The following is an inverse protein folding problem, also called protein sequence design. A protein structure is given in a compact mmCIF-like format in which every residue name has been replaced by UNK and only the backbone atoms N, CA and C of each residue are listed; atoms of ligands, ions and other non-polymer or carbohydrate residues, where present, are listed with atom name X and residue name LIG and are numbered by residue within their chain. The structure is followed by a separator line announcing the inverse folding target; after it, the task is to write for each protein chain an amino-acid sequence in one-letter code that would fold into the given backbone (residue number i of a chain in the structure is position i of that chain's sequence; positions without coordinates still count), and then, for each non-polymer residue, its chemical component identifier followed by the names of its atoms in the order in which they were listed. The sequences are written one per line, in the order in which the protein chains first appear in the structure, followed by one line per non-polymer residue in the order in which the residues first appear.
data_IF_892176745385
#
_entry.id   IF_892176745385
#
_cell.length_a   1.000
_cell.length_b   1.000
_cell.length_c   1.000
_cell.angle_alpha   90.00
_cell.angle_beta   90.00
_cell.angle_gamma   90.00
#
_symmetry.space_group_name_H-M   'P 1'
#
loop_
_entity.id
_entity.type
_entity.pdbx_description
1 polymer ?
#
# COMPACT_ATOMS: atom_id res chain seq x y z
N UNK A 1 -4.75 -23.03 13.37
CA UNK A 1 -6.22 -22.05 12.92
C UNK A 1 -5.36 -21.76 11.10
N UNK A 2 -6.09 -21.36 10.28
CA UNK A 2 -5.97 -20.25 9.30
C UNK A 2 -5.77 -19.09 10.07
N UNK A 3 -4.43 -18.41 9.15
CA UNK A 3 -4.38 -17.03 10.17
C UNK A 3 -5.57 -16.26 9.87
N UNK A 4 -6.33 -15.78 10.67
CA UNK A 4 -7.63 -14.70 11.03
C UNK A 4 -7.74 -13.96 9.57
N UNK A 5 -8.17 -13.87 9.10
CA UNK A 5 -8.84 -12.69 7.72
C UNK A 5 -9.51 -11.75 8.25
N UNK A 6 -9.12 -10.62 7.82
CA UNK A 6 -9.80 -9.07 8.47
C UNK A 6 -10.61 -8.04 7.66
N UNK A 7 -11.55 -7.43 7.41
CA UNK A 7 -12.12 -6.47 6.68
C UNK A 7 -11.83 -6.96 5.00
N UNK A 8 -12.66 -8.43 4.86
CA UNK A 8 -11.77 -8.74 3.61
C UNK A 8 -11.30 -8.50 2.59
N UNK A 9 -10.00 -8.87 3.50
CA UNK A 9 -9.17 -8.42 2.77
C UNK A 9 -8.23 -9.85 1.85
N UNK A 10 -8.90 -11.06 2.03
CA UNK A 10 -8.71 -12.40 1.37
C UNK A 10 -9.66 -12.16 0.21
N UNK A 11 -10.57 -11.44 0.43
CA UNK A 11 -12.16 -12.01 -0.45
C UNK A 11 -11.81 -11.72 -1.62
N UNK A 12 -12.65 -12.09 -2.67
CA UNK A 12 -11.84 -12.61 -4.23
C UNK A 12 -13.37 -12.11 -4.54
N UNK A 13 -13.53 -10.78 -5.12
CA UNK A 13 -14.36 -9.57 -5.93
C UNK A 13 -14.92 -10.34 -7.22
N UNK A 14 -13.90 -11.38 -7.76
CA UNK A 14 -13.68 -11.70 -9.23
C UNK A 14 -13.75 -10.51 -10.34
N UNK A 15 -12.45 -9.61 -9.76
CA UNK A 15 -11.91 -8.66 -10.91
C UNK A 15 -10.72 -9.20 -11.25
N UNK A 16 -10.29 -8.91 -12.70
CA UNK A 16 -9.85 -9.33 -13.29
C UNK A 16 -8.21 -8.45 -13.12
N UNK A 17 -7.28 -8.81 -13.05
CA UNK A 17 -5.70 -8.45 -12.59
C UNK A 17 -5.75 -7.44 -14.35
N UNK A 18 -5.60 -5.87 -14.09
CA UNK A 18 -5.15 -5.05 -14.76
C UNK A 18 -3.76 -5.08 -15.34
N UNK A 19 -2.75 -5.01 -16.53
CA UNK A 19 -1.92 -4.36 -16.58
C UNK A 19 -1.34 -3.36 -16.22
N UNK A 20 -1.92 -1.95 -16.77
CA UNK A 20 -2.20 -0.44 -16.44
C UNK A 20 -2.45 -0.30 -15.22
N UNK A 21 -2.42 0.87 -14.96
CA UNK A 21 -2.81 1.76 -13.66
C UNK A 21 -4.15 1.88 -13.89
N UNK A 22 -4.79 2.13 -12.88
CA UNK A 22 -6.43 1.57 -13.11
C UNK A 22 -7.39 3.38 -12.33
N UNK A 23 -8.96 3.40 -12.87
CA UNK A 23 -9.40 4.68 -12.65
C UNK A 23 -10.67 3.75 -12.68
N UNK A 24 -11.68 3.95 -12.05
CA UNK A 24 -11.76 5.23 -10.55
C UNK A 24 -10.73 4.34 -9.89
N UNK A 25 -10.62 5.26 -8.39
CA UNK A 25 -9.55 4.80 -7.59
C UNK A 25 -10.52 3.88 -6.18
N UNK A 26 -11.79 4.18 -6.26
CA UNK A 26 -12.87 3.71 -5.32
C UNK A 26 -13.68 2.59 -5.34
N UNK A 27 -13.39 1.41 -5.68
CA UNK A 27 -14.22 0.56 -6.01
C UNK A 27 -13.32 -0.77 -5.73
N UNK A 28 -13.92 -1.93 -6.05
CA UNK A 28 -13.57 -3.34 -6.30
C UNK A 28 -12.07 -3.56 -6.34
N UNK A 29 -11.15 -4.00 -5.82
CA UNK A 29 -9.82 -4.23 -6.52
C UNK A 29 -9.68 -6.42 -6.47
N UNK A 30 -8.77 -6.52 -7.35
CA UNK A 30 -8.59 -7.81 -7.58
C UNK A 30 -7.84 -8.54 -6.28
N UNK A 31 -7.38 -9.57 -6.68
CA UNK A 31 -6.34 -10.15 -5.31
C UNK A 31 -5.13 -10.32 -5.59
N UNK A 32 -4.51 -9.73 -6.98
CA UNK A 32 -3.53 -9.67 -7.25
C UNK A 32 -2.71 -8.40 -7.89
N UNK A 33 -1.48 -8.36 -7.59
CA UNK A 33 -0.70 -6.98 -8.27
C UNK A 33 0.39 -7.59 -9.18
N UNK A 34 0.56 -7.28 -10.10
CA UNK A 34 1.64 -7.89 -11.49
C UNK A 34 2.78 -7.72 -10.66
N UNK A 35 3.76 -8.38 -10.49
CA UNK A 35 5.41 -8.18 -9.64
C UNK A 35 5.14 -7.97 -8.72
N UNK A 36 4.09 -7.94 -7.68
CA UNK A 36 4.63 -7.39 -6.37
C UNK A 36 3.56 -8.87 -5.74
N UNK A 37 3.85 -8.95 -3.95
CA UNK A 37 3.03 -10.17 -3.50
C UNK A 37 2.04 -9.39 -2.58
N UNK A 38 0.39 -9.81 -2.94
CA UNK A 38 -0.43 -9.55 -1.99
C UNK A 38 -0.57 -10.01 -0.22
N UNK A 39 -0.31 -9.39 0.39
CA UNK A 39 -0.22 -9.71 1.85
C UNK A 39 -1.53 -9.40 2.45
N UNK A 40 -1.29 -10.16 3.66
CA UNK A 40 -2.85 -9.89 5.12
C UNK A 40 -2.05 -8.93 6.13
N UNK A 41 -3.11 -8.76 7.22
CA UNK A 41 -2.61 -8.11 8.42
C UNK A 41 -1.67 -9.09 9.32
N UNK A 42 -1.97 -10.29 9.45
CA UNK A 42 -1.00 -11.41 9.61
C UNK A 42 0.43 -11.46 9.65
N UNK A 43 0.13 -11.37 7.45
CA UNK A 43 1.53 -11.28 6.74
C UNK A 43 2.25 -10.12 7.22
N UNK A 44 1.63 -8.85 6.96
CA UNK A 44 2.16 -7.51 7.54
C UNK A 44 3.25 -7.58 8.61
N UNK A 45 2.33 -8.03 9.91
CA UNK A 45 2.66 -8.13 11.35
C UNK A 45 4.53 -8.84 11.25
N UNK A 46 4.46 -9.96 10.31
CA UNK A 46 5.38 -10.74 10.13
C UNK A 46 6.74 -10.21 9.77
N UNK A 47 6.21 -9.64 8.36
CA UNK A 47 7.26 -8.73 8.06
C UNK A 47 7.84 -7.74 8.60
N UNK A 48 6.59 -6.70 9.72
CA UNK A 48 7.52 -6.10 10.29
C UNK A 48 8.14 -5.93 11.57
N UNK A 49 8.00 -7.52 12.42
CA UNK A 49 8.78 -8.20 13.24
C UNK A 49 9.98 -8.25 12.79
N UNK A 50 10.25 -9.07 11.37
CA UNK A 50 11.27 -9.86 10.62
C UNK A 50 12.17 -9.09 9.77
N UNK A 51 11.69 -8.38 8.69
CA UNK A 51 12.25 -8.03 7.45
C UNK A 51 12.69 -6.27 7.89
N UNK A 52 11.42 -5.44 8.64
CA UNK A 52 11.25 -4.65 9.05
C UNK A 52 11.27 -3.70 7.72
N UNK A 53 10.20 -3.67 6.95
CA UNK A 53 10.07 -3.16 5.43
C UNK A 53 9.72 -1.84 5.61
N UNK A 54 9.88 -0.73 4.91
CA UNK A 54 9.21 0.14 4.29
C UNK A 54 7.41 0.09 4.46
N UNK A 55 7.05 0.77 5.24
CA UNK A 55 5.33 0.94 4.85
C UNK A 55 5.29 2.50 4.83
N UNK A 56 4.21 2.55 3.75
CA UNK A 56 3.82 3.15 2.61
C UNK A 56 2.44 3.56 2.84
N UNK A 57 1.75 4.31 3.59
CA UNK A 57 0.54 5.04 3.55
C UNK A 57 0.09 5.79 2.49
N UNK A 58 -0.89 5.77 1.71
CA UNK A 58 -0.92 5.99 0.16
C UNK A 58 -2.21 6.43 0.31
N UNK A 59 -3.15 6.48 1.78
CA UNK A 59 -4.63 7.26 2.38
C UNK A 59 -4.98 8.77 1.23
N UNK A 60 -5.80 9.00 0.71
CA UNK A 60 -5.96 10.35 1.13
C UNK A 60 -6.63 11.34 2.35
N UNK A 61 -6.47 12.57 2.35
CA UNK A 61 -7.17 12.84 3.69
C UNK A 61 -6.34 14.17 4.80
N UNK A 62 -6.48 13.84 5.59
CA UNK A 62 -5.90 15.06 6.60
C UNK A 62 -4.80 14.12 7.57
N UNK A 63 -4.55 12.94 7.60
CA UNK A 63 -4.08 12.00 8.61
C UNK A 63 -4.85 12.03 10.25
N UNK A 64 -5.78 12.58 10.50
CA UNK A 64 -6.62 12.18 10.98
C UNK A 64 -7.01 10.53 11.42
N UNK A 65 -7.40 10.18 12.28
CA UNK A 65 -7.42 8.50 12.22
C UNK A 65 -6.53 7.79 12.67
N UNK A 66 -4.91 8.01 12.29
CA UNK A 66 -3.84 7.54 13.15
C UNK A 66 -3.39 6.60 11.46
N UNK A 67 -2.52 6.10 11.50
CA UNK A 67 -1.45 5.15 10.51
C UNK A 67 -1.15 4.02 11.29
N UNK A 68 -0.15 3.24 10.73
CA UNK A 68 0.15 1.84 11.22
C UNK A 68 1.38 2.50 12.07
N UNK A 69 2.01 1.79 12.76
CA UNK A 69 3.34 1.85 13.28
C UNK A 69 4.32 2.32 12.46
N UNK A 70 5.08 2.92 12.51
CA UNK A 70 6.39 3.52 11.45
C UNK A 70 6.02 3.83 10.09
N UNK A 71 4.59 3.75 9.68
CA UNK A 71 4.46 4.04 8.28
C UNK A 71 4.56 5.38 7.91
N UNK A 72 4.84 5.53 6.58
CA UNK A 72 5.60 6.76 5.79
C UNK A 72 4.16 7.30 4.83
N UNK A 73 3.64 8.27 5.41
CA UNK A 73 2.92 8.97 4.54
C UNK A 73 3.37 9.76 3.12
N UNK A 74 2.77 8.88 2.15
CA UNK A 74 3.05 9.37 0.78
C UNK A 74 1.35 9.71 -0.24
N UNK A 75 1.52 10.64 -0.25
CA UNK A 75 -0.56 11.15 -0.42
C UNK A 75 -0.35 11.46 -2.03
N UNK A 76 -0.93 10.67 -2.67
CA UNK A 76 -1.13 11.25 -4.07
C UNK A 76 -0.03 9.68 -5.02
N UNK A 77 0.60 8.73 -4.20
CA UNK A 77 1.62 7.81 -4.78
C UNK A 77 0.70 6.89 -5.77
N UNK A 78 -0.42 6.68 -5.19
CA UNK A 78 -1.58 6.31 -6.02
C UNK A 78 -2.55 6.84 -7.19
N UNK A 79 -2.25 7.99 -7.52
CA UNK A 79 -3.00 9.01 -8.20
C UNK A 79 -2.46 8.51 -9.62
N UNK A 80 -3.39 9.00 -10.79
CA UNK A 80 -3.14 9.21 -12.49
C UNK A 80 -2.44 10.60 -12.85
N UNK A 81 -1.40 10.68 -13.48
CA UNK A 81 -1.43 11.93 -14.01
C UNK A 81 -0.15 12.65 -14.17
N UNK A 82 0.47 13.64 -14.81
CA UNK A 82 1.73 14.07 -14.71
C UNK A 82 1.75 15.36 -13.38
N UNK A 83 2.75 15.50 -12.78
CA UNK A 83 4.31 14.62 -12.90
C UNK A 83 4.44 13.63 -12.02
N UNK A 84 3.32 12.55 -11.35
CA UNK A 84 3.50 11.91 -10.46
C UNK A 84 4.60 10.89 -10.86
N UNK A 85 4.98 10.27 -11.64
CA UNK A 85 5.67 8.80 -11.70
C UNK A 85 7.32 9.81 -11.57
N UNK A 86 7.57 10.56 -12.03
CA UNK A 86 8.94 11.21 -11.77
C UNK A 86 9.15 11.59 -10.25
N UNK A 87 8.08 12.39 -9.56
CA UNK A 87 8.05 12.65 -8.42
C UNK A 87 8.11 11.36 -7.21
N UNK A 88 7.08 10.17 -7.60
CA UNK A 88 6.85 8.75 -7.01
C UNK A 88 8.45 8.40 -7.02
N UNK A 89 9.63 8.29 -8.01
CA UNK A 89 10.38 7.73 -7.82
C UNK A 89 11.78 8.81 -7.13
N UNK A 90 11.68 10.01 -7.23
CA UNK A 90 12.92 10.38 -6.50
C UNK A 90 11.91 10.45 -4.60
N UNK A 91 10.78 9.92 -4.79
CA UNK A 91 10.53 10.06 -3.07
C UNK A 91 10.85 8.15 -2.56
N UNK A 92 10.29 7.51 -3.53
CA UNK A 92 10.77 6.27 -3.18
C UNK A 92 12.34 5.94 -3.31
N UNK A 93 13.02 6.13 -4.18
CA UNK A 93 14.70 6.63 -3.61
C UNK A 93 15.33 7.35 -2.31
N UNK A 94 14.46 8.29 -2.14
CA UNK A 94 14.57 9.05 -0.42
C UNK A 94 14.25 7.79 0.83
N UNK A 95 13.24 6.90 0.28
CA UNK A 95 12.43 6.20 1.71
C UNK A 95 12.72 4.83 1.44
N UNK A 96 13.16 4.60 0.72
CA UNK A 96 13.49 3.24 -0.09
C UNK A 96 14.85 2.83 -0.94
N UNK A 97 16.31 3.61 -0.56
CA UNK A 97 17.17 3.47 -1.72
C UNK A 97 17.30 2.09 -2.00
N UNK A 98 17.30 1.10 -1.54
CA UNK A 98 17.59 -0.36 -1.92
C UNK A 98 16.76 -0.52 -2.56
N UNK A 99 16.89 -0.94 -3.95
CA UNK A 99 15.29 -2.18 -4.36
C UNK A 99 14.93 -3.29 -4.24
N UNK A 100 15.64 -4.03 -2.89
CA UNK A 100 15.61 -5.49 -2.65
C UNK A 100 15.06 -5.45 -1.56
N UNK A 101 14.81 -4.39 -0.87
CA UNK A 101 14.43 -4.05 0.67
C UNK A 101 13.00 -4.00 0.21
N UNK A 102 12.10 -4.58 1.80
CA UNK A 102 10.92 -5.16 1.31
C UNK A 102 10.01 -3.80 1.41
N UNK A 103 8.85 -3.27 0.50
CA UNK A 103 7.79 -2.57 0.33
C UNK A 103 6.61 -2.66 0.93
N UNK A 104 5.98 -2.09 1.51
CA UNK A 104 4.07 -2.23 1.55
C UNK A 104 4.02 -1.21 1.15
N UNK A 105 2.83 -1.02 0.53
CA UNK A 105 2.03 -0.34 0.12
C UNK A 105 0.80 -0.43 0.47
N UNK A 106 -0.35 0.64 1.20
CA UNK A 106 -1.89 0.18 1.66
C UNK A 106 -2.63 1.63 1.52
N UNK A 107 -3.45 1.12 1.53
CA UNK A 107 -4.77 2.40 1.67
C UNK A 107 -5.68 1.79 2.53
N UNK A 108 -7.21 2.49 2.28
CA UNK A 108 -8.46 2.44 3.41
C UNK A 108 -8.60 0.70 3.47
N UNK A 109 -8.72 -0.07 2.21
CA UNK A 109 -9.50 -1.26 2.27
C UNK A 109 -9.25 -1.64 0.93
N UNK A 110 -9.82 -2.82 0.77
CA UNK A 110 -9.77 -3.90 -0.43
C UNK A 110 -10.95 -3.08 -1.63
N UNK A 111 -11.62 -1.73 -1.11
CA UNK A 111 -11.68 -0.83 -2.66
C UNK A 111 -10.94 0.44 -2.76
N UNK A 112 -10.25 0.05 -2.50
CA UNK A 112 -9.06 1.56 -2.85
C UNK A 112 -8.16 1.04 -3.88
N UNK A 113 -7.88 1.59 -5.09
CA UNK A 113 -6.73 1.07 -5.93
C UNK A 113 -5.48 2.11 -6.19
N UNK A 114 -5.31 2.94 -5.04
CA UNK A 114 -4.22 4.00 -4.90
C UNK A 114 -3.41 3.54 -4.53
N UNK A 115 -3.54 2.44 -3.35
CA UNK A 115 -2.05 1.22 -3.21
C UNK A 115 -1.80 0.05 -3.91
N UNK A 116 -2.73 0.00 -4.62
CA UNK A 116 -2.32 -1.06 -6.00
C UNK A 116 -1.99 -0.28 -7.21
N UNK A 117 -1.98 1.19 -7.55
CA UNK A 117 -1.29 1.70 -8.47
C UNK A 117 0.16 2.27 -7.79
N UNK A 118 0.05 2.08 -6.19
CA UNK A 118 1.27 2.51 -6.05
C UNK A 118 2.57 1.62 -6.18
N UNK A 119 2.10 0.26 -5.53
CA UNK A 119 2.51 -1.28 -5.78
C UNK A 119 3.21 -1.36 -7.68
N UNK A 120 2.19 -1.38 -8.25
CA UNK A 120 2.28 -1.19 -9.68
C UNK A 120 3.82 -0.54 -10.27
N UNK A 121 3.65 0.50 -9.77
CA UNK A 121 4.79 1.67 -9.77
C UNK A 121 5.97 0.99 -9.25
N UNK A 122 5.86 1.24 -8.06
CA UNK A 122 7.08 0.62 -7.66
C UNK A 122 7.86 -0.71 -8.18
N UNK A 123 6.64 -1.86 -8.51
CA UNK A 123 7.63 -3.01 -9.38
C UNK A 123 7.77 -2.32 -10.69
N UNK A 124 7.19 -1.19 -11.52
CA UNK A 124 7.57 -0.77 -12.55
C UNK A 124 9.13 -0.29 -12.32
N UNK A 125 9.76 0.33 -11.24
CA UNK A 125 10.66 1.14 -10.99
C UNK A 125 11.61 0.27 -10.41
N UNK A 126 11.81 -1.34 -10.50
CA UNK A 126 12.78 -2.04 -10.51
C UNK A 126 12.23 -2.55 -9.10
N UNK A 127 11.72 -2.81 -7.89
CA UNK A 127 11.92 -2.90 -6.56
C UNK A 127 11.59 -4.66 -6.70
N UNK A 128 11.99 -5.41 -6.49
CA UNK A 128 11.57 -6.61 -6.26
C UNK A 128 11.03 -7.23 -4.93
N UNK A 129 11.01 -6.81 -3.70
CA UNK A 129 10.16 -6.76 -2.80
C UNK A 129 8.80 -6.13 -2.42
N UNK A 130 8.31 -5.99 -3.51
CA UNK A 130 7.10 -5.10 -3.16
C UNK A 130 6.00 -6.04 -2.65
N UNK A 131 5.08 -5.51 -1.77
CA UNK A 131 4.27 -6.15 -1.15
C UNK A 131 2.93 -5.19 -1.49
N UNK A 132 1.37 -5.90 -1.63
CA UNK A 132 0.38 -4.91 -1.51
C UNK A 132 -0.78 -5.21 0.12
N UNK A 133 -0.73 -4.76 0.65
CA UNK A 133 -1.37 -4.73 1.79
C UNK A 133 -2.70 -4.22 1.50
N UNK A 134 -3.12 -5.07 0.65
CA UNK A 134 -4.91 -4.85 -0.05
C UNK A 134 -5.95 -4.53 1.30
N UNK A 135 -6.37 -5.08 2.38
CA UNK A 135 -6.68 -4.92 3.56
C UNK A 135 -6.94 -3.56 4.03
N UNK A 136 -5.32 -3.16 3.92
CA UNK A 136 -5.46 -1.63 4.51
C UNK A 136 -5.78 -1.67 5.73
N UNK A 137 -6.12 0.29 5.76
CA UNK A 137 -6.41 0.55 7.03
C UNK A 137 -7.16 0.04 8.34
N UNK A 138 -8.47 -0.54 7.48
CA UNK A 138 -9.50 -1.06 7.74
C UNK A 138 -9.23 -2.95 8.52
N UNK A 139 -8.59 -3.39 7.63
CA UNK A 139 -7.79 -4.60 8.30
C UNK A 139 -7.29 -4.66 9.57
N UNK A 140 -6.38 -3.62 9.26
CA UNK A 140 -5.81 -3.13 10.90
C UNK A 140 -6.12 -2.73 11.97
N UNK A 141 -7.31 -1.62 11.75
CA UNK A 141 -8.13 -1.41 12.84
C UNK A 141 -8.95 -3.00 13.33
N UNK A 142 -9.78 -3.73 12.29
CA UNK A 142 -10.55 -4.75 12.41
C UNK A 142 -9.44 -5.70 13.10
N UNK A 143 -8.67 -6.04 13.53
CA UNK A 143 -7.27 -6.93 13.87
C UNK A 143 -7.33 -5.84 15.18
N UNK A 144 -7.87 -4.85 15.97
CA UNK A 144 -7.42 -4.23 17.07
C UNK A 144 -6.03 -4.13 16.92
N UNK A 145 -5.05 -3.71 16.44
CA UNK A 145 -3.86 -3.46 16.11
C UNK A 145 -4.30 -2.09 16.50
N UNK A 146 -2.58 -1.45 17.08
CA UNK A 146 -2.37 0.02 18.06
C UNK A 146 -2.23 0.59 16.13
N UNK A 147 -2.55 2.12 16.76
CA UNK A 147 -2.55 3.15 15.46
C UNK A 147 -1.57 4.58 16.58
N UNK A 148 -0.96 4.91 15.44
CA UNK A 148 -0.18 6.40 15.49
C UNK A 148 -0.54 7.50 14.87
N UNK A 149 -0.25 8.38 15.39
CA UNK A 149 0.10 9.51 14.66
C UNK A 149 0.45 9.63 12.98
N UNK A 150 0.20 9.91 12.63
CA UNK A 150 0.84 9.91 10.83
C UNK A 150 1.77 11.03 10.85
N UNK A 151 3.21 10.56 10.39
CA UNK A 151 4.09 11.64 9.80
C UNK A 151 4.10 11.58 8.15
N UNK A 152 3.73 12.82 7.71
CA UNK A 152 3.84 13.07 6.23
C UNK A 152 4.82 12.88 6.18
N UNK A 153 5.45 12.18 4.71
CA UNK A 153 6.84 12.44 4.36
C UNK A 153 7.07 13.18 3.04
N UNK A 154 5.88 12.98 2.29
CA UNK A 154 5.56 13.88 0.53
C UNK A 154 3.72 13.67 0.47
N UNK A 155 3.60 14.93 -0.20
CA UNK A 155 2.69 15.34 -0.47
C UNK A 155 3.09 15.26 -2.21
N UNK A 156 2.35 14.48 -2.84
CA UNK A 156 2.14 14.31 -4.70
C UNK A 156 1.07 15.22 -5.45
N UNK A 157 -0.03 15.04 -4.86
CA UNK A 157 -1.26 15.41 -5.41
C UNK A 157 -0.84 16.69 -5.86
N UNK A 158 -1.60 17.19 -7.11
CA UNK A 158 -1.26 18.87 -7.67
C UNK A 158 -2.06 19.16 -6.99
#
# INVERSE_FOLDING_TARGET
APAAAFADEKRDFKIPVPADLHLPYHERTPLAVPGGQTITTGGLVALMTGARPVVVDVRTGDGRGGTLPGALWLKGAGTLGAPIDALFGRMMEAIAPDKAQPVVFFCTGPDCWLSWNASLRAVRLGYTAVHWYRGGHAAWVAAKLPLVQSELVGNLDP
#
